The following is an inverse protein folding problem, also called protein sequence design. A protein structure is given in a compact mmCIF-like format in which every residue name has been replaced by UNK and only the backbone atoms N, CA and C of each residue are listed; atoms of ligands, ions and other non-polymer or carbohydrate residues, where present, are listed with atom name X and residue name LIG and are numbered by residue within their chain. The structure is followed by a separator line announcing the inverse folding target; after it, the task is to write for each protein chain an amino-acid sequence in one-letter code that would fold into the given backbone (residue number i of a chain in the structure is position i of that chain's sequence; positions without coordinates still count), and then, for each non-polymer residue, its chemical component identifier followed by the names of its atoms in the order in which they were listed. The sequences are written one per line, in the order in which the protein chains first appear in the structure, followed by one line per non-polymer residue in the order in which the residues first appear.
data_IF_456750265855
#
_entry.id   IF_456750265855
#
_cell.length_a   1.000
_cell.length_b   1.000
_cell.length_c   1.000
_cell.angle_alpha   90.00
_cell.angle_beta   90.00
_cell.angle_gamma   90.00
#
_symmetry.space_group_name_H-M   'P 1'
#
loop_
_entity.id
_entity.type
_entity.pdbx_description
1 polymer ?
#
# COMPACT_ATOMS: atom_id res chain seq x y z
N UNK A 1 2.14 -13.76 4.03
CA UNK A 1 3.69 -13.02 3.65
C UNK A 1 3.09 -11.47 3.83
N UNK A 2 3.40 -10.28 4.57
CA UNK A 2 3.15 -8.97 4.32
C UNK A 2 4.41 -8.30 4.57
N UNK A 3 4.74 -7.51 3.56
CA UNK A 3 6.05 -6.48 3.66
C UNK A 3 5.57 -5.03 4.10
N UNK A 4 6.76 -4.51 5.09
CA UNK A 4 6.18 -3.32 5.84
C UNK A 4 5.84 -3.16 7.22
N UNK A 5 5.21 -4.54 7.63
CA UNK A 5 4.77 -5.16 8.55
C UNK A 5 5.13 -4.49 10.11
N UNK A 6 6.40 -4.18 9.94
CA UNK A 6 7.39 -3.22 11.34
C UNK A 6 5.74 -2.51 12.38
N UNK A 7 4.97 -1.94 11.75
CA UNK A 7 3.76 -0.84 11.90
C UNK A 7 2.89 -0.49 10.92
N UNK A 8 1.75 0.16 11.30
CA UNK A 8 1.19 0.81 10.54
C UNK A 8 0.00 -0.62 9.44
N UNK A 9 -0.27 -0.34 8.56
CA UNK A 9 -1.02 -0.65 7.99
C UNK A 9 -0.49 -2.40 7.18
N UNK A 10 0.59 -2.33 7.11
CA UNK A 10 1.54 -3.82 6.92
C UNK A 10 0.87 -4.45 8.76
N UNK A 11 1.19 -3.69 9.52
CA UNK A 11 1.36 -4.58 11.08
C UNK A 11 -0.39 -4.98 11.19
N UNK A 12 -0.94 -3.82 10.60
CA UNK A 12 -2.81 -4.30 10.89
C UNK A 12 -3.09 -5.39 10.26
N UNK A 13 -3.07 -5.74 8.81
CA UNK A 13 -3.00 -6.71 7.74
C UNK A 13 -2.54 -8.05 8.24
N UNK A 14 -1.20 -8.03 9.12
CA UNK A 14 -0.81 -8.89 9.55
C UNK A 14 -1.44 -9.80 10.99
N UNK A 15 -1.71 -8.92 12.11
CA UNK A 15 -2.71 -8.87 13.45
C UNK A 15 -3.96 -9.54 12.58
N UNK A 16 -4.49 -8.88 11.65
CA UNK A 16 -5.88 -9.71 11.02
C UNK A 16 -5.74 -11.30 10.64
N UNK A 17 -4.50 -11.16 10.23
CA UNK A 17 -4.90 -12.66 9.46
C UNK A 17 -4.44 -13.54 9.99
N UNK A 18 -3.54 -13.57 11.33
CA UNK A 18 -2.98 -14.19 12.45
C UNK A 18 -4.09 -14.16 13.22
N UNK A 19 -5.15 -13.35 13.32
CA UNK A 19 -6.77 -13.76 14.57
C UNK A 19 -7.30 -14.60 13.47
N UNK A 20 -7.34 -14.55 12.17
CA UNK A 20 -7.88 -15.56 10.88
C UNK A 20 -7.36 -16.65 10.79
N UNK A 21 -5.97 -16.83 11.62
CA UNK A 21 -5.92 -18.64 11.39
C UNK A 21 -4.44 -18.68 10.69
N UNK A 22 -4.26 -17.65 10.13
CA UNK A 22 -2.94 -18.16 8.96
C UNK A 22 -1.80 -17.96 9.86
N UNK A 23 -0.78 -18.72 9.73
CA UNK A 23 1.15 -18.46 9.79
C UNK A 23 1.12 -17.79 8.87
N UNK A 24 1.22 -16.65 9.51
CA UNK A 24 2.24 -14.85 8.97
C UNK A 24 3.33 -14.77 8.92
N UNK A 25 4.44 -14.74 7.83
CA UNK A 25 5.61 -14.12 7.49
C UNK A 25 5.31 -12.49 8.12
N UNK A 26 6.24 -11.95 8.30
CA UNK A 26 6.15 -10.09 8.45
C UNK A 26 7.37 -9.78 7.78
N UNK A 27 7.84 -8.89 6.94
CA UNK A 27 9.14 -8.06 6.58
C UNK A 27 9.09 -6.63 7.22
N UNK A 28 10.16 -6.31 7.36
CA UNK A 28 10.59 -4.90 7.35
C UNK A 28 11.92 -3.87 6.94
N UNK A 29 12.55 -3.19 6.68
CA UNK A 29 13.52 -2.82 6.77
C UNK A 29 14.45 -2.66 8.25
N UNK A 30 13.42 -2.46 8.93
CA UNK A 30 13.52 -2.50 10.08
C UNK A 30 13.66 -3.60 11.08
N UNK A 31 14.90 -4.38 11.01
CA UNK A 31 15.22 -5.89 11.00
C UNK A 31 14.37 -6.42 12.53
N UNK A 32 15.00 -4.95 13.90
CA UNK A 32 14.73 -5.37 14.50
C UNK A 32 13.64 -4.62 15.42
N UNK A 33 12.70 -4.05 14.83
CA UNK A 33 11.21 -3.60 14.96
C UNK A 33 10.30 -4.50 14.83
N UNK A 34 10.84 -5.08 13.12
CA UNK A 34 9.55 -6.27 13.00
C UNK A 34 9.91 -7.69 12.83
N UNK A 35 11.13 -8.11 14.22
CA UNK A 35 11.03 -9.37 15.13
C UNK A 35 9.91 -8.71 16.60
N UNK A 36 9.93 -7.83 16.93
CA UNK A 36 9.62 -7.89 17.91
C UNK A 36 7.79 -7.96 17.86
N UNK A 37 7.60 -6.81 16.55
CA UNK A 37 6.09 -7.37 15.96
C UNK A 37 5.10 -8.54 16.03
N UNK A 38 6.90 -9.22 14.85
CA UNK A 38 6.28 -10.89 14.86
C UNK A 38 5.72 -10.97 16.31
N UNK A 39 6.66 -11.12 17.70
CA UNK A 39 6.40 -11.96 18.74
C UNK A 39 5.07 -11.47 19.41
N UNK A 40 4.77 -9.62 19.29
CA UNK A 40 3.64 -9.75 19.86
C UNK A 40 2.37 -9.63 18.92
N UNK A 41 2.24 -9.89 17.72
CA UNK A 41 1.47 -9.81 17.33
C UNK A 41 0.88 -11.82 16.88
N UNK A 42 2.16 -12.65 17.59
CA UNK A 42 2.11 -14.00 16.99
C UNK A 42 2.28 -14.30 15.64
N UNK A 43 2.78 -13.61 14.87
CA UNK A 43 3.63 -13.94 13.41
C UNK A 43 4.56 -15.08 13.61
N UNK A 44 4.83 -16.15 12.44
CA UNK A 44 5.49 -16.79 12.94
C UNK A 44 6.95 -16.97 12.72
N UNK A 45 7.10 -15.51 12.14
CA UNK A 45 8.97 -15.03 11.30
C UNK A 45 8.25 -13.52 11.50
N UNK A 46 9.85 -12.81 11.74
CA UNK A 46 9.53 -11.39 11.75
C UNK A 46 11.16 -11.20 11.01
N UNK A 47 11.56 -10.71 9.51
CA UNK A 47 12.79 -10.97 8.58
C UNK A 47 12.87 -9.35 8.74
N UNK A 48 14.55 -9.16 8.53
CA UNK A 48 14.87 -7.94 8.05
C UNK A 48 14.58 -8.17 6.71
N UNK A 49 13.77 -7.19 5.20
CA UNK A 49 14.10 -7.08 4.18
C UNK A 49 14.22 -5.46 3.41
N UNK A 50 14.94 -5.95 2.70
CA UNK A 50 14.94 -4.52 2.08
C UNK A 50 13.80 -4.86 1.03
N UNK A 51 13.10 -4.13 0.41
CA UNK A 51 12.15 -4.34 -1.12
C UNK A 51 12.60 -4.11 -2.39
N UNK A 52 14.03 -3.31 -2.22
CA UNK A 52 14.69 -2.24 -3.49
C UNK A 52 15.17 -3.58 -3.92
N UNK A 53 15.79 -4.41 -3.36
CA UNK A 53 16.44 -5.72 -4.02
C UNK A 53 15.32 -6.89 -4.00
N UNK A 54 15.20 -7.59 -5.35
CA UNK A 54 15.23 -8.60 -5.93
C UNK A 54 15.50 -9.61 -5.23
N UNK A 55 16.43 -10.09 -5.05
CA UNK A 55 16.90 -11.35 -4.38
C UNK A 55 16.40 -11.40 -3.01
N UNK A 56 15.57 -10.00 -2.09
CA UNK A 56 15.22 -10.41 -1.12
C UNK A 56 14.18 -11.38 -1.14
N UNK A 57 13.32 -10.58 -1.84
CA UNK A 57 11.71 -11.35 -2.00
C UNK A 57 11.99 -12.63 -2.15
N UNK A 58 13.36 -13.52 -2.79
CA UNK A 58 13.15 -14.83 -3.05
C UNK A 58 13.81 -15.39 -1.50
N UNK A 59 14.40 -15.03 -0.79
CA UNK A 59 14.71 -15.16 0.25
C UNK A 59 13.46 -15.53 1.66
N UNK A 60 12.90 -14.04 1.51
CA UNK A 60 11.77 -14.18 2.59
C UNK A 60 10.71 -15.06 2.13
N UNK A 61 10.46 -15.32 0.37
CA UNK A 61 9.26 -16.37 0.16
C UNK A 61 9.75 -18.20 0.45
N UNK A 62 11.20 -18.02 0.19
CA UNK A 62 11.39 -19.41 0.70
C UNK A 62 11.62 -19.58 2.54
N UNK A 63 11.56 -18.80 2.87
CA UNK A 63 11.14 -18.65 4.80
C UNK A 63 9.67 -19.07 4.89
N UNK A 64 8.92 -18.05 3.96
CA UNK A 64 7.40 -18.17 4.04
C UNK A 64 6.86 -19.44 3.23
N UNK A 65 7.67 -20.30 2.72
CA UNK A 65 7.12 -22.03 2.58
C UNK A 65 7.54 -22.86 3.19
N UNK A 66 8.82 -22.45 4.48
CA UNK A 66 8.69 -23.62 5.43
C UNK A 66 7.69 -23.65 6.40
N UNK A 67 6.67 -22.70 6.42
CA UNK A 67 5.47 -22.57 7.60
C UNK A 67 4.47 -23.23 6.82
N UNK A 68 4.75 -23.56 5.78
CA UNK A 68 3.31 -24.31 4.74
C UNK A 68 3.46 -23.58 3.42
N UNK A 69 2.10 -24.21 2.60
CA UNK A 69 2.37 -23.42 1.37
C UNK A 69 1.63 -21.99 1.28
N UNK A 70 2.33 -21.27 1.02
CA UNK A 70 1.65 -19.59 0.72
C UNK A 70 0.58 -19.32 -0.19
N UNK A 71 -0.14 -18.75 0.68
CA UNK A 71 -1.90 -18.38 0.17
C UNK A 71 -2.11 -17.06 -0.51
N UNK A 72 -0.96 -16.14 0.77
CA UNK A 72 -1.50 -14.91 0.19
C UNK A 72 -0.16 -14.10 0.39
N UNK A 73 0.29 -12.92 -0.43
CA UNK A 73 1.24 -12.42 -0.62
C UNK A 73 1.09 -10.82 -0.81
N UNK A 74 1.15 -9.74 0.23
CA UNK A 74 0.70 -8.63 0.73
C UNK A 74 1.70 -7.54 -0.01
N UNK A 75 2.14 -7.11 -0.79
CA UNK A 75 2.88 -5.90 -1.10
C UNK A 75 2.89 -4.41 -0.18
N UNK A 76 3.15 -4.45 1.00
CA UNK A 76 2.93 -3.51 1.58
C UNK A 76 3.61 -2.17 1.96
N UNK A 77 4.99 -2.43 1.98
CA UNK A 77 5.72 -1.64 2.14
C UNK A 77 6.02 -0.65 1.31
N UNK A 78 5.88 0.55 1.83
CA UNK A 78 5.97 2.31 0.81
C UNK A 78 6.40 3.09 1.79
N UNK A 79 6.64 4.36 1.06
CA UNK A 79 7.44 5.44 1.34
C UNK A 79 6.51 6.21 1.20
N UNK A 80 6.57 7.85 1.79
CA UNK A 80 6.20 8.90 1.19
C UNK A 80 6.37 9.73 1.77
N UNK A 81 6.96 11.15 0.52
CA UNK A 81 7.84 12.27 0.80
C UNK A 81 6.60 12.93 0.77
N UNK A 82 6.36 14.40 1.08
CA UNK A 82 5.46 15.38 0.49
C UNK A 82 6.10 16.55 0.31
N UNK A 83 6.12 16.92 -0.77
CA UNK A 83 7.11 18.55 -1.43
C UNK A 83 6.51 18.82 -2.90
N UNK A 84 6.58 19.74 -3.61
CA UNK A 84 6.20 20.03 -5.20
C UNK A 84 8.33 19.35 -5.43
N UNK A 85 7.38 19.12 -6.84
CA UNK A 85 8.75 17.91 -7.64
C UNK A 85 9.72 18.94 -7.82
N UNK A 86 9.79 20.19 -7.67
CA UNK A 86 10.79 21.09 -7.70
C UNK A 86 12.06 20.83 -6.63
N UNK A 87 11.29 20.65 -5.09
CA UNK A 87 11.51 20.36 -3.97
C UNK A 87 12.37 19.09 -3.66
N UNK A 88 11.53 18.25 -4.06
CA UNK A 88 11.92 16.62 -3.59
C UNK A 88 13.65 16.57 -3.89
N UNK A 89 14.37 16.07 -3.24
CA UNK A 89 15.71 15.69 -3.05
C UNK A 89 15.77 14.34 -4.24
N UNK A 90 16.79 14.36 -4.84
CA UNK A 90 17.07 12.98 -6.23
C UNK A 90 16.94 11.80 -5.40
N UNK A 91 17.27 11.38 -4.26
CA UNK A 91 17.08 10.52 -3.19
C UNK A 91 16.10 9.83 -2.59
N UNK A 92 14.93 11.25 -2.16
CA UNK A 92 13.58 10.75 -2.26
C UNK A 92 12.91 10.31 -3.52
N UNK A 93 13.42 10.84 -5.11
CA UNK A 93 12.40 10.53 -5.95
C UNK A 93 12.97 9.06 -6.33
N UNK A 94 14.14 8.85 -6.23
CA UNK A 94 14.81 7.32 -6.58
C UNK A 94 13.87 6.24 -5.46
N UNK A 95 13.97 6.57 -4.13
CA UNK A 95 13.46 5.74 -2.92
C UNK A 95 12.09 5.97 -3.20
N UNK A 96 11.08 7.03 -3.70
CA UNK A 96 9.99 6.18 -3.62
C UNK A 96 9.28 5.38 -5.42
N UNK A 97 10.49 5.37 -6.22
CA UNK A 97 10.24 4.36 -7.10
C UNK A 97 10.63 3.42 -6.59
N UNK A 98 12.12 3.25 -6.13
CA UNK A 98 12.47 1.94 -6.23
C UNK A 98 11.76 1.37 -5.05
N UNK A 99 11.34 1.92 -4.21
CA UNK A 99 10.28 1.08 -2.65
C UNK A 99 8.88 0.82 -3.38
N UNK A 100 8.21 2.04 -3.67
CA UNK A 100 6.82 2.06 -3.69
C UNK A 100 6.27 1.13 -5.15
N UNK A 101 7.23 1.17 -6.16
CA UNK A 101 7.37 0.29 -7.30
C UNK A 101 7.67 -0.92 -7.70
N UNK A 102 9.15 -0.92 -8.10
CA UNK A 102 10.61 -2.10 -8.10
C UNK A 102 10.10 -2.75 -6.83
N UNK A 103 9.42 -2.15 -5.63
CA UNK A 103 9.32 -3.21 -4.29
C UNK A 103 7.86 -3.91 -4.68
N UNK A 104 7.12 -3.93 -4.95
CA UNK A 104 5.90 -4.20 -5.80
C UNK A 104 5.50 -5.31 -6.60
N UNK A 105 6.62 -4.90 -7.47
CA UNK A 105 6.80 -5.08 -8.94
C UNK A 105 8.05 -7.40 -8.59
N UNK A 106 8.84 -6.43 -7.57
CA UNK A 106 9.73 -7.67 -7.09
C UNK A 106 8.81 -9.05 -6.64
N UNK A 107 7.91 -8.55 -5.35
CA UNK A 107 6.94 -9.19 -4.29
C UNK A 107 5.74 -9.87 -5.51
N UNK A 108 5.31 -9.65 -6.58
CA UNK A 108 4.65 -9.94 -7.05
C UNK A 108 5.19 -10.68 -8.05
N UNK A 109 6.63 -10.87 -8.40
CA UNK A 109 7.44 -12.17 -9.18
C UNK A 109 7.18 -13.14 -8.77
N UNK A 110 7.87 -12.76 -6.97
CA UNK A 110 8.37 -13.69 -6.10
C UNK A 110 6.72 -14.77 -5.66
N UNK A 111 5.83 -14.04 -5.46
CA UNK A 111 4.31 -14.47 -5.05
C UNK A 111 4.09 -15.56 -6.57
N UNK A 112 3.87 -15.15 -7.26
CA UNK A 112 3.56 -15.71 -8.55
C UNK A 112 4.51 -17.06 -8.63
N UNK A 113 5.76 -17.15 -8.36
CA UNK A 113 6.75 -17.63 -8.56
C UNK A 113 6.82 -18.88 -7.57
N UNK A 114 6.10 -18.60 -6.45
CA UNK A 114 5.79 -19.53 -4.93
C UNK A 114 4.90 -20.29 -5.00
N UNK A 115 3.63 -19.73 -5.54
CA UNK A 115 2.27 -20.20 -5.64
C UNK A 115 2.43 -22.16 -5.94
N UNK A 116 1.68 -22.64 -5.33
CA UNK A 116 1.26 -24.11 -5.68
C UNK A 116 0.26 -23.73 -7.02
N UNK A 117 -0.45 -24.86 -7.06
CA UNK A 117 -1.17 -25.72 -7.61
C UNK A 117 -2.65 -24.40 -7.25
N UNK A 118 -2.53 -25.02 -6.22
CA UNK A 118 -3.72 -24.48 -5.50
C UNK A 118 -3.80 -23.03 -5.98
N UNK A 119 -2.88 -22.56 -6.12
CA UNK A 119 -2.95 -20.85 -6.26
C UNK A 119 -2.57 -19.93 -5.00
N UNK A 120 -3.57 -18.53 -4.90
CA UNK A 120 -3.18 -17.61 -4.11
C UNK A 120 -3.59 -16.59 -4.40
N UNK A 121 -3.20 -15.58 -3.31
CA UNK A 121 -3.70 -14.09 -3.95
C UNK A 121 -2.66 -13.05 -3.80
N UNK A 122 -2.25 -12.11 -4.56
CA UNK A 122 -1.42 -11.10 -4.00
C UNK A 122 -2.51 -9.76 -4.14
N UNK A 123 -1.84 -9.21 -2.84
CA UNK A 123 -2.36 -7.87 -2.56
C UNK A 123 -2.14 -6.77 -2.50
N UNK A 124 -1.90 -5.90 -3.05
CA UNK A 124 -1.04 -4.70 -3.84
C UNK A 124 -1.54 -3.36 -2.27
N UNK A 125 -0.97 -2.79 -1.48
CA UNK A 125 -1.32 -1.34 -0.82
C UNK A 125 -0.68 -0.39 -2.07
N UNK A 126 -2.31 0.22 -2.48
CA UNK A 126 -1.97 1.39 -3.64
C UNK A 126 -2.57 2.63 -3.09
N UNK A 127 -3.21 3.33 -3.30
CA UNK A 127 -3.20 4.55 -2.47
C UNK A 127 -4.35 5.38 -3.55
N UNK A 128 -5.51 5.71 -3.37
CA UNK A 128 -6.94 6.64 -3.92
C UNK A 128 -5.60 7.83 -4.76
N UNK A 129 -4.58 8.34 -4.26
CA UNK A 129 -3.73 9.21 -4.85
C UNK A 129 -2.57 8.85 -5.99
N UNK A 130 -3.04 7.24 -6.67
CA UNK A 130 -3.12 6.68 -8.00
C UNK A 130 -4.25 6.93 -8.83
N UNK A 131 -4.94 7.68 -8.60
CA UNK A 131 -6.59 7.64 -9.38
C UNK A 131 -6.44 9.07 -9.92
N UNK A 132 -5.84 10.07 -9.33
CA UNK A 132 -6.23 11.58 -9.92
C UNK A 132 -4.61 12.35 -9.41
N UNK A 133 -4.37 13.45 -9.83
CA UNK A 133 -3.59 14.44 -9.29
C UNK A 133 -3.93 14.81 -8.07
N UNK A 134 -2.63 14.91 -7.58
CA UNK A 134 -2.14 15.09 -5.80
C UNK A 134 -1.22 15.80 -5.71
N UNK A 135 -1.51 17.15 -5.78
CA UNK A 135 -0.02 18.29 -5.75
C UNK A 135 0.36 18.30 -4.18
N UNK A 136 1.98 18.05 -4.37
CA UNK A 136 2.45 18.26 -3.08
C UNK A 136 3.08 16.09 -2.94
N UNK A 137 2.24 15.55 -3.48
CA UNK A 137 2.52 14.31 -3.72
C UNK A 137 2.69 13.65 -5.59
N UNK A 138 3.20 14.36 -6.03
CA UNK A 138 3.49 14.11 -7.61
C UNK A 138 4.19 12.69 -7.95
N UNK A 139 4.84 12.68 -7.20
CA UNK A 139 5.99 11.46 -7.44
C UNK A 139 5.52 9.86 -6.95
N UNK A 140 4.92 10.53 -5.70
CA UNK A 140 4.43 9.02 -4.87
C UNK A 140 2.96 8.76 -5.66
N UNK A 141 2.05 9.93 -6.02
CA UNK A 141 0.94 9.51 -6.96
C UNK A 141 0.88 8.66 -8.08
N UNK A 142 2.76 8.92 -8.40
CA UNK A 142 3.10 8.17 -9.87
C UNK A 142 3.03 7.22 -9.58
N UNK A 143 3.95 6.88 -8.48
CA UNK A 143 4.19 5.05 -8.35
C UNK A 143 2.93 4.77 -7.92
N UNK A 144 1.94 4.89 -7.52
CA UNK A 144 1.02 4.49 -7.08
C UNK A 144 -0.47 4.03 -8.21
N UNK A 145 -0.25 4.95 -8.78
CA UNK A 145 -0.83 5.20 -10.60
C UNK A 145 -0.10 3.64 -11.22
N UNK A 146 0.81 3.55 -11.43
CA UNK A 146 1.82 2.37 -11.72
C UNK A 146 1.14 1.06 -11.02
N UNK A 147 1.26 1.36 -9.73
CA UNK A 147 0.53 -0.11 -9.00
C UNK A 147 -0.45 -0.33 -8.94
N UNK A 148 -1.36 0.83 -9.65
CA UNK A 148 -3.11 0.43 -9.88
C UNK A 148 -2.70 -0.53 -11.43
N UNK A 149 -2.14 -0.02 -12.28
CA UNK A 149 -2.20 0.25 -13.80
C UNK A 149 -1.13 -2.24 -13.75
N UNK A 150 -0.15 -1.85 -13.13
CA UNK A 150 0.24 -3.08 -13.10
C UNK A 150 -0.64 -4.26 -12.18
N UNK A 151 -1.28 -3.87 -11.47
CA UNK A 151 -2.27 -4.84 -10.90
C UNK A 151 -3.32 -4.87 -11.57
N UNK A 152 -3.88 -4.40 -12.32
CA UNK A 152 -4.84 -4.46 -13.21
C UNK A 152 -4.60 -5.57 -14.50
N UNK A 153 -3.25 -5.37 -15.27
CA UNK A 153 -2.14 -6.20 -15.90
C UNK A 153 -1.95 -6.92 -15.54
N UNK A 154 -1.69 -7.63 -14.25
CA UNK A 154 -1.06 -8.84 -13.52
C UNK A 154 -2.50 -9.79 -13.55
N UNK A 155 -3.30 -9.14 -12.88
CA UNK A 155 -4.99 -9.92 -12.87
C UNK A 155 -4.87 -10.57 -14.15
N UNK A 156 -4.73 -9.97 -15.39
CA UNK A 156 -5.49 -10.82 -16.48
C UNK A 156 -4.28 -12.01 -16.63
N UNK A 157 -2.68 -11.68 -16.53
CA UNK A 157 -2.06 -12.24 -17.00
C UNK A 157 -1.61 -13.63 -16.14
N UNK A 158 -2.40 -13.70 -14.47
CA UNK A 158 -2.07 -14.65 -13.36
C UNK A 158 -2.66 -15.78 -14.46
N UNK A 159 -1.99 -16.82 -13.68
CA UNK A 159 -2.80 -18.32 -14.26
C UNK A 159 -3.90 -18.48 -13.12
N UNK A 160 -4.56 -19.37 -13.87
CA UNK A 160 -6.02 -19.95 -12.96
C UNK A 160 -5.83 -20.41 -11.48
N UNK A 161 -6.66 -19.83 -10.15
CA UNK A 161 -6.05 -20.06 -9.37
C UNK A 161 -5.97 -18.63 -8.34
N UNK A 162 -4.78 -17.85 -9.39
CA UNK A 162 -4.30 -16.45 -8.94
C UNK A 162 -5.04 -15.62 -8.64
N UNK A 163 -5.38 -14.93 -7.37
CA UNK A 163 -5.88 -13.54 -7.86
C UNK A 163 -4.92 -12.36 -7.62
N UNK A 164 -5.50 -11.91 -8.03
CA UNK A 164 -4.09 -10.32 -8.36
C UNK A 164 -4.95 -8.73 -7.75
N UNK A 165 -4.84 -7.87 -6.50
CA UNK A 165 -5.71 -7.05 -6.46
C UNK A 165 -4.97 -5.99 -6.06
N UNK A 166 -5.91 -4.68 -5.77
CA UNK A 166 -5.21 -3.66 -5.06
C UNK A 166 -6.02 -3.09 -4.09
N UNK A 167 -5.79 -2.67 -2.90
CA UNK A 167 -6.45 -1.78 -1.88
C UNK A 167 -6.24 -0.52 -2.23
N UNK A 168 -6.88 0.84 -2.02
CA UNK A 168 -6.52 2.18 -2.27
C UNK A 168 -7.06 2.80 -0.93
N UNK A 169 -6.28 2.92 -0.46
CA UNK A 169 -6.90 3.79 0.66
C UNK A 169 -6.91 5.07 1.03
N UNK A 170 -7.92 6.39 1.34
CA UNK A 170 -7.40 7.23 1.43
C UNK A 170 -6.67 7.97 2.51
N UNK A 171 -6.47 8.84 2.95
CA UNK A 171 -5.92 9.13 4.39
C UNK A 171 -5.97 8.31 5.44
N UNK A 172 -4.60 7.53 5.89
CA UNK A 172 -5.15 6.65 7.27
C UNK A 172 -4.03 6.92 8.47
N UNK A 173 -5.03 7.31 9.40
CA UNK A 173 -3.81 7.59 10.95
C UNK A 173 -2.73 7.03 10.95
N UNK A 174 -1.45 6.72 9.73
CA UNK A 174 -0.22 6.33 10.53
C UNK A 174 0.73 6.86 10.31
N UNK A 175 1.93 6.89 10.97
CA UNK A 175 3.16 7.47 11.26
C UNK A 175 3.57 8.22 9.77
N UNK A 176 3.18 7.75 8.33
CA UNK A 176 3.65 8.46 7.44
C UNK A 176 2.68 9.63 7.08
N UNK A 177 1.20 9.57 7.15
CA UNK A 177 0.83 10.71 6.91
C UNK A 177 0.89 11.81 8.73
N UNK A 178 1.10 11.42 9.80
CA UNK A 178 1.91 12.32 10.88
C UNK A 178 3.18 12.74 10.41
N UNK A 179 3.81 12.66 10.09
CA UNK A 179 5.15 13.12 9.46
C UNK A 179 5.08 14.17 8.20
N UNK A 180 3.90 14.38 7.84
CA UNK A 180 3.81 15.41 6.54
C UNK A 180 3.62 16.61 6.90
N UNK A 181 4.34 17.55 6.15
CA UNK A 181 4.19 19.18 6.58
C UNK A 181 2.84 19.48 7.07
N UNK A 182 2.61 20.11 8.04
CA UNK A 182 1.18 20.90 8.85
C UNK A 182 1.05 21.55 7.73
N UNK A 183 1.18 22.50 6.98
CA UNK A 183 1.18 24.01 6.41
C UNK A 183 0.77 23.35 4.74
N UNK A 184 1.52 21.83 4.55
CA UNK A 184 1.51 20.89 3.02
C UNK A 184 0.16 21.28 2.51
N UNK A 185 -0.03 21.36 1.18
CA UNK A 185 -0.97 20.81 0.36
C UNK A 185 -1.70 19.38 0.25
N UNK A 186 -0.80 18.62 0.10
CA UNK A 186 -0.49 17.14 0.36
C UNK A 186 -1.13 16.88 1.63
N UNK A 187 -0.74 17.39 2.76
CA UNK A 187 -1.53 17.19 3.91
C UNK A 187 -3.09 17.67 3.71
N UNK A 188 -3.32 18.39 3.65
CA UNK A 188 -4.57 19.25 3.54
C UNK A 188 -5.24 18.01 2.68
N UNK A 189 -5.03 17.70 1.42
CA UNK A 189 -5.39 17.17 0.48
C UNK A 189 -6.24 15.64 1.15
N UNK A 190 -5.24 15.18 1.43
CA UNK A 190 -5.34 13.46 1.91
C UNK A 190 -6.20 13.40 3.48
N UNK A 191 -6.10 14.70 4.21
CA UNK A 191 -7.16 14.75 5.40
C UNK A 191 -8.75 15.34 4.70
N UNK A 192 -8.88 15.66 3.55
CA UNK A 192 -9.81 16.27 2.78
C UNK A 192 -11.50 15.48 2.77
N UNK A 193 -11.27 13.83 3.33
CA UNK A 193 -12.16 13.46 2.96
C UNK A 193 -13.06 13.02 4.70
N UNK A 194 -12.60 13.96 5.30
CA UNK A 194 -13.77 15.02 6.91
C UNK A 194 -13.13 13.66 8.09
N UNK A 195 -12.29 12.80 8.09
CA UNK A 195 -11.42 12.09 9.05
C UNK A 195 -10.43 11.24 8.56
N UNK A 196 -9.57 10.37 9.03
CA UNK A 196 -8.45 9.78 8.57
C UNK A 196 -9.04 8.31 8.66
N UNK A 197 -8.49 7.75 7.81
CA UNK A 197 -9.20 6.23 8.18
C UNK A 197 -8.44 5.22 9.34
N UNK A 198 -9.00 4.39 9.69
CA UNK A 198 -7.80 3.59 10.96
C UNK A 198 -7.16 2.26 10.32
N UNK A 199 -6.33 2.12 10.71
CA UNK A 199 -5.28 0.72 10.18
C UNK A 199 -6.21 -0.51 10.15
N UNK A 200 -7.09 -0.83 11.14
CA UNK A 200 -8.01 -2.13 11.22
C UNK A 200 -9.21 -1.86 10.07
N UNK A 201 -9.31 -0.68 9.11
CA UNK A 201 -10.24 -0.19 8.38
C UNK A 201 -9.57 -0.22 7.28
N UNK A 202 -8.33 -0.58 6.87
CA UNK A 202 -7.56 -0.70 5.79
C UNK A 202 -7.19 -2.15 5.80
N UNK A 203 -6.73 -2.98 6.89
CA UNK A 203 -6.57 -4.19 6.77
C UNK A 203 -7.47 -5.10 6.88
N UNK A 204 -8.92 -4.65 7.45
CA UNK A 204 -10.07 -5.66 6.74
C UNK A 204 -10.28 -5.57 5.67
N UNK A 205 -10.06 -4.10 4.97
CA UNK A 205 -10.44 -4.15 3.45
C UNK A 205 -9.64 -4.58 2.49
N UNK A 206 -8.26 -4.90 2.92
CA UNK A 206 -7.36 -5.63 2.21
C UNK A 206 -6.84 -7.16 2.33
N UNK A 207 -7.71 -7.64 3.69
CA UNK A 207 -8.02 -8.94 3.79
C UNK A 207 -9.05 -9.99 3.40
N UNK A 208 -10.07 -8.50 2.65
CA UNK A 208 -11.28 -9.26 2.38
C UNK A 208 -11.46 -9.37 0.74
N UNK A 209 -10.48 -8.91 0.26
CA UNK A 209 -9.98 -8.99 -1.35
C UNK A 209 -9.16 -10.44 -1.57
N UNK A 210 -9.40 -11.08 -0.52
CA UNK A 210 -8.86 -12.44 -0.99
C UNK A 210 -9.69 -13.53 -1.40
N UNK A 211 -9.34 -13.95 -2.06
CA UNK A 211 -10.49 -15.25 -2.69
C UNK A 211 -11.88 -14.91 -3.50
N UNK A 212 -11.27 -12.89 -3.49
CA UNK A 212 -12.12 -12.09 -4.81
C UNK A 212 -12.06 -11.95 -5.68
N UNK A 213 -13.22 -11.38 -6.49
CA UNK A 213 -13.04 -11.47 -7.73
C UNK A 213 -13.02 -9.70 -8.12
N UNK A 214 -12.68 -9.18 -7.30
CA UNK A 214 -12.00 -7.65 -7.53
C UNK A 214 -11.06 -7.39 -7.43
N UNK A 215 -10.76 -7.20 -8.25
CA UNK A 215 -9.34 -6.05 -8.95
C UNK A 215 -8.88 -5.24 -7.69
N UNK A 216 -10.09 -4.11 -7.74
CA UNK A 216 -9.09 -2.80 -7.34
C UNK A 216 -10.22 -2.75 -6.09
N UNK A 217 -9.94 -2.50 -4.96
CA UNK A 217 -10.85 -2.03 -4.02
C UNK A 217 -10.29 0.22 -3.05
N UNK A 218 -11.36 0.52 -3.67
CA UNK A 218 -10.85 2.16 -3.10
C UNK A 218 -11.56 2.12 -1.28
N UNK A 219 -11.11 2.60 -0.60
CA UNK A 219 -11.56 2.96 1.09
C UNK A 219 -11.68 4.57 1.46
N UNK A 220 -12.46 5.28 1.14
CA UNK A 220 -14.25 5.27 1.02
C UNK A 220 -14.24 4.77 -0.46
N UNK A 221 -14.91 3.98 -1.09
CA UNK A 221 -15.39 3.74 -2.31
C UNK A 221 -16.05 5.27 -3.47
N UNK A 222 -16.86 5.96 -2.48
CA UNK A 222 -17.35 7.42 -2.96
C UNK A 222 -16.05 8.08 -3.56
N UNK A 223 -14.80 8.11 -2.57
CA UNK A 223 -13.16 9.13 -2.73
C UNK A 223 -12.94 8.75 -4.02
N UNK A 224 -12.84 7.43 -4.17
CA UNK A 224 -12.69 6.83 -5.32
C UNK A 224 -12.84 6.49 -6.56
N UNK A 225 -14.52 6.96 -6.57
CA UNK A 225 -15.23 7.72 -7.85
C UNK A 225 -14.90 9.12 -8.09
N UNK A 226 -14.86 9.98 -7.18
CA UNK A 226 -14.43 11.20 -6.85
C UNK A 226 -13.38 11.50 -7.78
N UNK A 227 -11.98 10.83 -7.26
CA UNK A 227 -10.76 10.76 -8.09
C UNK A 227 -10.53 10.32 -9.17
N UNK A 228 -10.96 9.56 -9.96
CA UNK A 228 -11.25 9.20 -11.08
C UNK A 228 -12.06 9.94 -11.59
N UNK A 229 -13.26 10.62 -11.37
CA UNK A 229 -13.86 11.67 -12.07
C UNK A 229 -12.99 13.44 -12.49
N UNK A 230 -11.72 13.53 -11.41
CA UNK A 230 -11.26 14.42 -11.57
C UNK A 230 -10.36 14.26 -12.93
N UNK A 231 -9.57 13.08 -12.72
CA UNK A 231 -8.92 12.62 -13.73
C UNK A 231 -9.36 13.14 -15.28
N UNK A 232 -10.16 12.32 -14.79
CA UNK A 232 -11.21 12.75 -16.58
C UNK A 232 -11.35 14.17 -17.13
N UNK A 233 -11.67 14.96 -16.26
CA UNK A 233 -11.25 16.69 -16.48
C UNK A 233 -10.32 17.30 -15.48
N UNK A 234 -9.19 17.67 -15.87
CA UNK A 234 -7.75 17.52 -14.93
C UNK A 234 -8.50 19.29 -14.98
N UNK A 235 -8.50 20.27 -16.17
CA UNK A 235 -8.96 21.15 -15.75
C UNK A 235 -9.88 22.27 -15.08
N UNK A 236 -10.92 21.02 -14.72
CA UNK A 236 -11.85 21.63 -13.98
C UNK A 236 -11.76 21.10 -12.34
N UNK A 237 -11.10 20.15 -12.51
CA UNK A 237 -10.41 19.47 -11.18
C UNK A 237 -9.38 20.62 -10.52
N UNK A 238 -8.47 21.17 -11.30
CA UNK A 238 -8.05 22.07 -10.67
C UNK A 238 -8.85 23.51 -9.98
N UNK A 239 -9.17 24.00 -10.49
CA UNK A 239 -10.74 24.92 -9.76
C UNK A 239 -11.40 24.11 -8.57
N UNK A 240 -11.56 23.13 -8.49
CA UNK A 240 -12.11 22.47 -7.38
C UNK A 240 -11.10 22.10 -5.74
N UNK A 241 -9.85 21.84 -6.25
CA UNK A 241 -9.17 21.66 -5.50
C UNK A 241 -8.69 22.59 -4.46
N UNK A 242 -9.30 23.93 -4.25
CA UNK A 242 -8.92 24.68 -3.19
C UNK A 242 -9.96 24.48 -2.31
N UNK A 243 -11.34 24.04 -2.74
CA UNK A 243 -12.51 23.73 -1.92
C UNK A 243 -11.69 22.21 -0.94
N UNK A 244 -11.34 21.23 -1.57
CA UNK A 244 -10.90 19.95 -0.82
C UNK A 244 -9.90 20.60 0.22
N UNK A 245 -8.59 21.07 -0.45
CA UNK A 245 -7.63 22.00 0.65
C UNK A 245 -8.13 22.05 1.52
N UNK A 246 -9.13 23.75 1.76
CA UNK A 246 -9.66 24.38 2.60
C UNK A 246 -10.78 23.63 3.79
N UNK A 247 -11.13 22.64 2.68
CA UNK A 247 -12.04 21.28 3.95
C UNK A 247 -11.02 20.83 5.04
N UNK A 248 -9.57 20.13 4.10
CA UNK A 248 -9.05 19.41 4.87
C UNK A 248 -7.89 20.01 5.62
N UNK A 249 -7.87 21.86 5.82
CA UNK A 249 -7.10 22.24 6.69
C UNK A 249 -7.90 22.15 7.84
N UNK A 250 -9.27 22.25 7.44
CA UNK A 250 -10.18 22.38 8.76
C UNK A 250 -9.77 20.74 9.79
N UNK A 251 -10.37 19.84 8.95
CA UNK A 251 -9.90 18.76 9.60
C UNK A 251 -8.50 18.16 10.70
N UNK A 252 -7.52 18.70 9.62
CA UNK A 252 -6.14 19.28 10.92
C UNK A 252 -6.13 20.22 11.96
N UNK A 253 -6.86 21.00 12.39
CA UNK A 253 -7.03 21.96 13.27
C UNK A 253 -7.57 21.08 13.83
N UNK A 254 -8.22 20.44 13.90
CA UNK A 254 -9.29 19.53 14.88
C UNK A 254 -8.62 18.15 15.70
#
# INVERSE_FOLDING_TARGET
MVTGAARGIGRGIAERLVGDGYAVVITDVEGGAVARTAEEIGAVAGLEQDVREAASHQRVAAEALRHGPLRAWFNNAGVGWDGDLGELEEEQVRGLVEINLLGVLWGMRAALASFDQAGGDIVNTASLSGLGPVPGLSVYAATKAAVVSVTMSVAIEAPRGVGVHAVLPDGVATPMVAQMKDTGLAKALVSSGGRLLTVEEIAAAAVELMGSRRVLRTVPAWRGAAMRASAMAPSLASGAMGLFAAQGRRAVRR
#
